data_IF_719895620316
#
_entry.id   IF_719895620316
#
_cell.length_a   1.000
_cell.length_b   1.000
_cell.length_c   1.000
_cell.angle_alpha   90.00
_cell.angle_beta   90.00
_cell.angle_gamma   90.00
#
_symmetry.space_group_name_H-M   'P 1'
#
loop_
_entity.id
_entity.type
_entity.pdbx_description
1 polymer ?
#
# COMPACT_ATOMS: atom_id res chain seq x y z
N UNK A 1 46.20 11.57 39.95
CA UNK A 1 45.77 11.98 41.40
C UNK A 1 44.66 11.25 41.86
N UNK A 2 45.28 10.87 42.92
CA UNK A 2 44.29 9.94 43.84
C UNK A 2 43.28 8.92 43.31
N UNK A 3 43.14 8.30 44.24
CA UNK A 3 42.55 6.99 44.03
C UNK A 3 41.18 7.55 45.11
N UNK A 4 40.15 7.17 45.14
CA UNK A 4 38.94 6.57 45.98
C UNK A 4 38.00 5.28 45.75
N UNK A 5 37.78 4.42 46.01
CA UNK A 5 37.09 2.98 45.97
C UNK A 5 35.82 3.73 47.18
N UNK A 6 34.64 3.29 46.93
CA UNK A 6 33.46 3.08 47.80
C UNK A 6 32.33 1.87 47.18
N UNK A 7 32.71 0.81 47.65
CA UNK A 7 31.46 -0.07 47.91
C UNK A 7 30.97 -0.09 48.98
N UNK A 8 29.40 -0.08 48.70
CA UNK A 8 28.27 -0.08 49.03
C UNK A 8 27.13 -1.96 48.93
N UNK A 9 27.25 -2.86 49.94
CA UNK A 9 26.43 -3.93 49.12
C UNK A 9 24.85 -3.35 49.76
N UNK A 10 24.00 -4.45 48.80
CA UNK A 10 22.47 -4.62 49.69
C UNK A 10 21.94 -5.63 48.33
N UNK A 11 22.08 -6.38 48.76
CA UNK A 11 21.12 -7.47 47.51
C UNK A 11 19.14 -7.06 47.47
N UNK A 12 18.83 -7.56 46.35
CA UNK A 12 17.08 -8.39 46.44
C UNK A 12 17.38 -8.43 45.29
N UNK A 13 16.94 -10.07 45.65
CA UNK A 13 16.08 -10.91 45.14
C UNK A 13 14.75 -10.27 44.20
N UNK A 14 14.54 -10.04 42.57
CA UNK A 14 13.87 -9.85 42.24
C UNK A 14 14.13 -10.58 40.11
N UNK A 15 13.73 -11.13 39.92
CA UNK A 15 13.82 -11.34 38.36
C UNK A 15 13.16 -10.14 38.09
N UNK A 16 13.49 -9.26 37.39
CA UNK A 16 13.03 -8.20 36.56
C UNK A 16 12.75 -8.86 35.31
N UNK A 17 11.86 -10.08 34.95
CA UNK A 17 10.68 -10.10 33.82
C UNK A 17 11.17 -8.47 33.12
N UNK A 18 12.52 -8.62 31.99
CA UNK A 18 12.36 -7.48 30.95
C UNK A 18 11.35 -8.01 30.58
N UNK A 19 10.31 -6.48 30.73
CA UNK A 19 9.16 -6.38 30.16
C UNK A 19 9.76 -5.71 28.70
N UNK A 20 9.65 -6.79 27.95
CA UNK A 20 10.05 -6.23 26.17
C UNK A 20 8.86 -5.12 25.83
N UNK A 21 9.48 -3.88 25.81
CA UNK A 21 8.67 -3.03 25.12
C UNK A 21 7.93 -3.38 24.27
N UNK A 22 6.23 -3.14 24.07
CA UNK A 22 5.38 -3.74 23.34
C UNK A 22 6.05 -3.42 21.70
N UNK A 23 6.00 -4.11 20.71
CA UNK A 23 6.70 -4.04 19.51
C UNK A 23 5.94 -2.58 19.02
N UNK A 24 6.76 -1.62 18.71
CA UNK A 24 6.21 -0.60 18.46
C UNK A 24 5.36 -1.09 16.76
N UNK A 25 3.81 -1.18 17.09
CA UNK A 25 3.33 -1.62 15.91
C UNK A 25 3.49 0.25 14.76
N UNK A 26 3.85 -0.26 13.55
CA UNK A 26 3.50 0.98 12.81
C UNK A 26 2.34 1.15 12.27
N UNK A 27 2.83 2.85 12.50
CA UNK A 27 1.17 3.53 11.99
C UNK A 27 -0.28 2.60 10.93
N UNK A 28 0.74 2.06 9.84
CA UNK A 28 -0.03 1.72 8.87
C UNK A 28 -0.52 0.08 9.58
N UNK A 29 0.10 -0.36 9.94
CA UNK A 29 -0.50 -1.96 10.79
C UNK A 29 -1.52 -1.40 11.79
N UNK A 30 -1.45 -0.10 12.31
CA UNK A 30 -2.99 -0.11 13.23
C UNK A 30 -3.69 0.35 12.57
N UNK A 31 -3.81 0.61 10.73
CA UNK A 31 -4.84 1.21 10.23
C UNK A 31 -5.47 0.03 8.95
N UNK A 32 -4.59 -1.34 9.45
CA UNK A 32 -5.06 -2.59 8.65
C UNK A 32 -6.46 -2.90 9.24
N UNK A 33 -5.98 -2.74 10.99
CA UNK A 33 -7.67 -3.15 11.72
C UNK A 33 -9.12 -2.13 11.89
N UNK A 34 -8.39 -1.16 11.37
CA UNK A 34 -9.30 0.07 10.71
C UNK A 34 -10.74 -0.45 9.98
N UNK A 35 -11.91 0.06 9.67
CA UNK A 35 -12.74 -0.08 8.88
C UNK A 35 -12.10 0.46 7.21
N UNK A 36 -12.10 -0.96 6.36
CA UNK A 36 -11.65 0.02 5.09
C UNK A 36 -12.75 1.55 4.83
N UNK A 37 -12.54 2.24 4.10
CA UNK A 37 -13.63 3.51 3.49
C UNK A 37 -14.43 3.08 2.91
N UNK A 38 -15.69 3.53 2.67
CA UNK A 38 -17.14 3.24 2.62
C UNK A 38 -16.85 3.44 0.61
N UNK A 39 -16.72 2.33 -0.63
CA UNK A 39 -16.40 2.21 -1.48
C UNK A 39 -17.62 3.01 -2.20
N UNK A 40 -18.30 3.97 -1.59
CA UNK A 40 -19.37 4.65 -2.42
C UNK A 40 -18.88 6.09 -2.24
N UNK A 41 -17.68 6.26 -1.49
CA UNK A 41 -16.89 7.70 -0.97
C UNK A 41 -15.69 8.19 -1.86
N UNK A 42 -15.32 9.22 -2.60
CA UNK A 42 -14.12 9.30 -3.32
C UNK A 42 -12.94 9.32 -2.99
N UNK A 43 -12.96 8.77 -1.68
CA UNK A 43 -11.84 8.46 -0.73
C UNK A 43 -11.95 7.34 -0.68
N UNK A 44 -13.07 6.52 -0.53
CA UNK A 44 -12.92 5.03 -0.54
C UNK A 44 -12.63 4.44 -1.98
N UNK A 45 -13.30 5.10 -2.81
CA UNK A 45 -12.67 4.90 -3.99
C UNK A 45 -11.45 4.28 -4.42
N UNK A 46 -10.63 5.68 -4.11
CA UNK A 46 -9.63 5.60 -4.38
C UNK A 46 -8.63 5.02 -3.84
N UNK A 47 -8.79 4.55 -2.23
CA UNK A 47 -8.52 3.38 -1.60
C UNK A 47 -8.51 1.77 -2.32
N UNK A 48 -10.10 1.65 -2.37
CA UNK A 48 -10.35 0.32 -2.55
C UNK A 48 -9.61 0.05 -4.52
N UNK A 49 -9.43 1.18 -5.27
CA UNK A 49 -8.93 0.71 -6.52
C UNK A 49 -7.31 0.72 -6.61
N UNK A 50 -6.56 1.62 -5.84
CA UNK A 50 -5.73 1.50 -5.70
C UNK A 50 -4.97 -0.21 -5.10
N UNK A 51 -5.99 -0.24 -3.74
CA UNK A 51 -5.59 -1.62 -3.07
C UNK A 51 -5.18 -2.58 -4.27
N UNK A 52 -6.70 -2.78 -5.20
CA UNK A 52 -6.87 -3.41 -6.09
C UNK A 52 -5.78 -3.76 -7.21
N UNK A 53 -5.25 -2.58 -7.98
CA UNK A 53 -4.14 -2.16 -8.82
C UNK A 53 -2.83 -2.96 -8.11
N UNK A 54 -2.30 -2.61 -6.40
CA UNK A 54 -1.39 -2.38 -6.01
C UNK A 54 -1.23 -4.17 -5.84
N UNK A 55 -2.29 -4.72 -5.55
CA UNK A 55 -2.68 -6.01 -5.28
C UNK A 55 -1.58 -7.13 -6.57
N UNK A 56 -1.06 -8.10 -6.72
CA UNK A 56 -0.28 -8.77 -8.07
C UNK A 56 -0.04 -9.87 -7.66
N UNK A 57 -0.69 -10.56 -8.94
CA UNK A 57 -0.46 -12.19 -8.79
C UNK A 57 0.75 -12.31 -10.35
N UNK A 58 1.83 -12.47 -9.68
CA UNK A 58 2.81 -12.65 -11.28
C UNK A 58 2.81 -14.32 -10.93
N UNK A 59 2.53 -15.25 -10.72
CA UNK A 59 2.39 -16.57 -11.53
C UNK A 59 1.60 -16.35 -12.37
N UNK A 60 -0.22 -15.60 -12.14
CA UNK A 60 -1.10 -16.01 -13.56
C UNK A 60 -1.31 -14.61 -14.01
N UNK A 61 -0.43 -13.51 -13.72
CA UNK A 61 -0.85 -12.32 -14.42
C UNK A 61 0.32 -11.75 -15.00
N UNK A 62 0.13 -11.10 -16.49
CA UNK A 62 1.18 -10.24 -16.71
C UNK A 62 1.42 -9.10 -15.88
N UNK A 63 2.73 -8.40 -15.95
CA UNK A 63 3.29 -7.29 -15.34
C UNK A 63 1.75 -6.35 -15.93
N UNK A 64 1.50 -5.97 -15.05
CA UNK A 64 0.38 -4.70 -15.60
C UNK A 64 -0.79 -5.26 -15.65
N UNK A 65 -1.32 -6.26 -15.68
CA UNK A 65 -2.67 -6.82 -15.86
C UNK A 65 -3.69 -6.49 -14.44
N UNK A 66 -3.10 -6.34 -13.35
CA UNK A 66 -3.74 -5.43 -12.49
C UNK A 66 -4.59 -4.57 -12.66
N UNK A 67 -4.34 -3.06 -13.93
CA UNK A 67 -5.14 -2.34 -14.08
C UNK A 67 -6.05 -2.98 -14.98
N UNK A 68 -6.34 -3.83 -15.36
CA UNK A 68 -7.35 -4.28 -16.54
C UNK A 68 -8.50 -4.92 -15.35
N UNK A 69 -7.79 -5.83 -14.05
CA UNK A 69 -8.43 -6.20 -13.33
C UNK A 69 -9.63 -5.19 -12.53
N UNK A 70 -8.79 -3.78 -11.90
CA UNK A 70 -9.74 -3.11 -11.38
C UNK A 70 -10.18 -2.16 -12.38
N UNK A 71 -10.83 -2.37 -13.72
CA UNK A 71 -11.34 -1.64 -14.94
C UNK A 71 -12.77 -1.07 -14.28
N UNK A 72 -13.51 -1.55 -12.96
CA UNK A 72 -14.71 -1.05 -12.39
C UNK A 72 -14.40 0.08 -11.43
N UNK A 73 -13.47 0.14 -11.30
CA UNK A 73 -13.28 1.19 -10.55
C UNK A 73 -12.63 2.59 -11.49
N UNK A 74 -12.11 1.90 -12.33
CA UNK A 74 -11.46 3.22 -13.18
C UNK A 74 -12.43 4.54 -13.91
N UNK A 75 -11.99 5.35 -14.04
CA UNK A 75 -12.28 6.71 -14.50
C UNK A 75 -12.15 6.69 -16.22
N UNK A 76 -13.13 7.60 -16.49
CA UNK A 76 -12.65 7.68 -18.29
C UNK A 76 -10.92 7.91 -18.47
N UNK A 77 -10.11 8.66 -18.19
CA UNK A 77 -8.72 8.78 -17.80
C UNK A 77 -8.15 7.56 -18.36
N UNK A 78 -8.46 6.35 -16.70
CA UNK A 78 -7.75 5.53 -16.91
C UNK A 78 -8.01 4.37 -17.65
N UNK A 79 -9.55 4.44 -18.40
CA UNK A 79 -9.90 3.68 -19.00
C UNK A 79 -8.99 4.02 -20.28
N UNK A 80 -9.06 5.20 -20.92
CA UNK A 80 -8.11 5.24 -22.13
C UNK A 80 -7.33 4.73 -22.38
N UNK A 81 -6.58 4.94 -20.82
CA UNK A 81 -4.81 4.09 -20.84
C UNK A 81 -4.67 2.92 -21.26
N UNK A 82 -5.78 2.16 -20.56
CA UNK A 82 -6.20 0.71 -20.52
C UNK A 82 -6.70 0.30 -21.98
N UNK A 83 -7.02 1.00 -22.56
CA UNK A 83 -7.97 0.47 -23.71
C UNK A 83 -6.95 1.33 -24.97
N UNK A 84 -5.58 1.24 -24.95
CA UNK A 84 -5.00 2.23 -25.75
C UNK A 84 -4.20 1.14 -26.29
N UNK A 85 -3.64 0.39 -27.41
CA UNK A 85 -3.36 -0.44 -28.20
C UNK A 85 -1.81 -1.18 -27.60
N UNK A 86 -1.46 -2.02 -26.91
CA UNK A 86 -0.40 -2.61 -26.73
C UNK A 86 0.59 -2.03 -27.49
N UNK A 87 1.14 -1.09 -27.49
CA UNK A 87 2.38 -0.01 -28.22
C UNK A 87 3.48 -1.42 -28.39
N UNK A 88 4.33 -1.07 -29.33
CA UNK A 88 6.07 -1.84 -29.23
C UNK A 88 6.58 -1.97 -28.41
N UNK A 89 6.44 -0.31 -27.17
CA UNK A 89 6.66 -0.66 -25.55
C UNK A 89 6.06 -0.83 -24.67
N UNK A 90 5.40 -2.29 -25.17
CA UNK A 90 4.89 -3.28 -23.77
C UNK A 90 5.83 -3.41 -22.65
N UNK A 91 6.24 -2.69 -21.76
CA UNK A 91 7.67 -3.44 -21.13
C UNK A 91 7.83 -4.77 -21.27
N UNK A 92 8.75 -5.63 -21.04
CA UNK A 92 9.10 -7.09 -20.60
C UNK A 92 9.81 -7.35 -19.00
N UNK A 93 8.78 -8.07 -18.85
CA UNK A 93 8.75 -7.84 -17.86
C UNK A 93 9.81 -8.40 -16.62
N UNK A 94 9.83 -7.20 -15.92
CA UNK A 94 11.20 -7.39 -15.22
C UNK A 94 12.03 -8.25 -14.32
N UNK A 95 13.19 -8.73 -14.10
CA UNK A 95 13.63 -9.83 -13.73
C UNK A 95 12.77 -9.98 -11.98
N UNK A 96 12.65 -9.61 -11.61
CA UNK A 96 11.77 -9.79 -10.27
C UNK A 96 10.49 -10.26 -10.37
N UNK A 97 9.70 -9.64 -11.33
CA UNK A 97 8.56 -9.97 -12.01
C UNK A 97 8.24 -11.11 -12.19
N UNK A 98 9.49 -12.08 -13.20
CA UNK A 98 9.41 -13.16 -13.83
C UNK A 98 10.04 -14.24 -12.66
N UNK A 99 10.49 -13.90 -11.63
CA UNK A 99 11.31 -14.20 -10.52
C UNK A 99 10.10 -15.10 -9.22
N UNK A 100 9.51 -14.02 -9.09
CA UNK A 100 8.14 -14.22 -8.57
C UNK A 100 7.23 -15.07 -9.51
N UNK A 101 7.23 -14.68 -10.62
CA UNK A 101 6.17 -15.61 -11.41
C UNK A 101 6.13 -17.22 -11.31
N UNK A 102 7.56 -17.62 -11.32
CA UNK A 102 8.38 -18.87 -10.89
C UNK A 102 8.31 -19.44 -9.89
N UNK A 103 8.28 -18.59 -9.07
CA UNK A 103 8.49 -18.79 -7.35
C UNK A 103 6.87 -19.06 -6.74
N UNK A 104 5.96 -19.01 -7.15
CA UNK A 104 4.30 -18.45 -7.36
C UNK A 104 4.56 -17.14 -6.07
N UNK A 105 5.21 -15.98 -6.24
CA UNK A 105 4.90 -15.43 -5.14
C UNK A 105 3.38 -14.54 -4.71
N UNK A 106 2.62 -14.22 -4.38
CA UNK A 106 1.49 -13.14 -4.43
C UNK A 106 2.06 -11.62 -4.00
N UNK A 107 1.80 -10.75 -4.24
CA UNK A 107 1.83 -9.54 -3.44
C UNK A 107 0.77 -8.67 -3.33
N UNK A 108 0.40 -8.83 -1.64
CA UNK A 108 -0.45 -8.35 -1.17
C UNK A 108 -0.38 -6.55 -1.01
N UNK A 109 -1.71 -5.50 -1.37
CA UNK A 109 -1.30 -4.05 -0.77
C UNK A 109 -2.56 -4.11 0.55
N UNK A 110 -1.51 -3.40 1.00
CA UNK A 110 -2.41 -2.56 1.89
C UNK A 110 -2.53 -0.89 1.31
N UNK A 111 -3.29 -0.48 1.94
CA UNK A 111 -3.78 0.78 1.51
C UNK A 111 -4.50 1.92 1.80
N UNK A 112 -4.39 3.11 2.26
CA UNK A 112 -5.23 3.76 3.28
C UNK A 112 -5.25 5.28 3.05
N UNK A 113 -6.14 6.36 3.10
CA UNK A 113 -5.62 7.65 2.55
C UNK A 113 -5.21 8.52 4.21
N UNK A 114 -4.56 9.28 3.57
CA UNK A 114 -3.74 10.49 4.52
C UNK A 114 -4.91 11.11 5.58
N UNK A 115 -4.95 11.83 6.28
CA UNK A 115 -6.28 12.64 7.04
C UNK A 115 -5.12 14.16 6.47
N UNK A 116 -3.94 13.96 5.85
CA UNK A 116 -3.38 15.28 5.07
C UNK A 116 -3.87 15.48 3.65
N UNK A 117 -5.11 16.18 3.52
CA UNK A 117 -5.49 17.13 2.28
C UNK A 117 -4.80 17.52 1.48
N UNK A 118 -4.66 16.47 -0.41
CA UNK A 118 -4.18 17.17 -1.35
C UNK A 118 -4.63 18.62 -1.21
N UNK A 119 -3.53 18.76 -2.19
CA UNK A 119 -4.00 20.48 -2.03
C UNK A 119 -5.40 20.59 -3.68
N UNK A 120 -6.37 21.29 -2.65
CA UNK A 120 -7.62 21.36 -3.17
C UNK A 120 -7.44 22.33 -4.85
N UNK A 121 -8.04 22.03 -6.10
CA UNK A 121 -7.77 22.81 -7.36
C UNK A 121 -9.32 23.64 -7.13
N UNK A 122 -10.09 23.34 -6.15
CA UNK A 122 -11.67 24.11 -6.13
C UNK A 122 -13.01 23.47 -6.81
N UNK A 123 -12.16 22.35 -7.55
CA UNK A 123 -13.06 21.19 -7.96
C UNK A 123 -14.02 20.29 -7.29
N UNK A 124 -15.08 20.60 -6.85
CA UNK A 124 -16.58 19.08 -6.64
C UNK A 124 -16.26 18.25 -7.58
N UNK A 125 -16.12 18.24 -8.49
CA UNK A 125 -16.01 16.89 -9.31
C UNK A 125 -14.92 16.41 -9.61
N UNK A 126 -13.55 16.79 -9.10
CA UNK A 126 -12.39 16.38 -9.29
C UNK A 126 -11.68 16.60 -7.86
N UNK A 127 -11.78 15.44 -7.55
CA UNK A 127 -10.52 15.23 -5.83
C UNK A 127 -9.72 14.51 -5.78
N UNK A 128 -8.39 15.19 -4.52
CA UNK A 128 -7.43 14.51 -4.28
C UNK A 128 -7.03 13.91 -3.75
N UNK A 129 -6.39 12.99 -3.53
CA UNK A 129 -6.20 12.00 -1.87
C UNK A 129 -5.19 11.63 -1.90
N UNK A 130 -3.89 11.57 -0.99
CA UNK A 130 -2.77 11.46 -0.72
C UNK A 130 -2.80 10.40 -0.09
N UNK A 131 -2.22 9.10 -0.70
CA UNK A 131 -2.81 7.56 -0.47
C UNK A 131 -1.42 7.23 -0.13
N UNK A 132 -1.16 6.09 1.14
CA UNK A 132 -0.44 5.59 1.20
C UNK A 132 -1.00 4.38 1.13
N UNK A 133 0.43 3.40 0.31
CA UNK A 133 0.62 2.06 -0.22
C UNK A 133 1.51 1.19 0.83
N UNK A 134 1.07 -0.20 1.27
CA UNK A 134 2.24 -0.56 1.48
C UNK A 134 1.86 -2.30 0.51
N UNK A 135 2.76 -2.74 0.11
CA UNK A 135 2.89 -4.00 -0.03
C UNK A 135 3.72 -5.18 0.56
N UNK A 136 3.17 -6.20 0.53
CA UNK A 136 4.15 -7.64 1.44
C UNK A 136 3.96 -8.68 0.38
N UNK A 137 5.53 -8.68 -0.50
CA UNK A 137 5.10 -9.87 -1.02
C UNK A 137 5.35 -11.45 -0.04
N UNK A 138 4.61 -12.47 -0.16
CA UNK A 138 4.00 -13.36 0.61
C UNK A 138 4.87 -14.67 -0.23
N UNK A 139 5.34 -15.74 -0.12
CA UNK A 139 5.95 -16.45 -0.95
C UNK A 139 5.03 -18.00 -0.61
N UNK A 140 5.15 -18.84 -1.17
CA UNK A 140 4.82 -20.44 -0.89
C UNK A 140 5.02 -21.03 0.14
N UNK A 141 6.31 -20.83 1.02
CA UNK A 141 7.05 -21.28 2.19
C UNK A 141 6.23 -20.35 3.33
N UNK A 142 5.32 -19.18 2.85
CA UNK A 142 5.16 -18.53 3.96
C UNK A 142 5.72 -17.81 4.51
N UNK A 143 7.12 -17.19 4.08
CA UNK A 143 7.59 -15.69 4.60
C UNK A 143 6.94 -14.67 3.36
N UNK A 144 7.07 -13.92 4.18
CA UNK A 144 7.28 -12.38 3.99
C UNK A 144 7.84 -10.77 4.12
N UNK A 145 8.03 -10.77 2.29
CA UNK A 145 8.75 -9.46 2.52
C UNK A 145 8.07 -8.41 2.43
N UNK A 146 8.23 -7.40 3.40
CA UNK A 146 7.60 -6.00 3.04
C UNK A 146 8.22 -5.79 1.98
N UNK A 147 7.86 -4.90 1.07
CA UNK A 147 8.10 -4.04 0.11
C UNK A 147 8.23 -2.69 0.44
N UNK A 148 8.96 -1.76 0.21
CA UNK A 148 9.64 0.02 0.15
C UNK A 148 8.41 0.81 -0.15
N UNK A 149 7.30 1.22 1.24
CA UNK A 149 6.17 2.03 1.23
C UNK A 149 6.17 2.87 0.00
N UNK A 150 4.84 3.14 -0.73
CA UNK A 150 4.83 4.31 -1.50
C UNK A 150 3.58 4.92 -1.23
N UNK A 151 3.87 6.23 -1.65
CA UNK A 151 2.44 7.32 -1.56
C UNK A 151 2.02 7.95 -2.80
N UNK A 152 0.96 8.28 -3.52
CA UNK A 152 0.42 8.39 -4.56
C UNK A 152 -0.73 9.16 -4.32
N UNK A 153 -0.70 10.62 -4.96
CA UNK A 153 -1.77 11.50 -5.07
C UNK A 153 -2.74 10.90 -6.55
N UNK A 154 -4.24 10.21 -5.61
CA UNK A 154 -4.83 9.50 -6.79
C UNK A 154 -6.09 10.89 -6.96
N UNK A 155 -6.61 11.02 -8.34
CA UNK A 155 -7.63 11.87 -8.73
C UNK A 155 -9.11 10.88 -8.65
N UNK A 156 -9.75 11.24 -8.07
CA UNK A 156 -11.47 10.39 -8.45
C UNK A 156 -12.00 11.71 -9.03
N UNK A 157 -12.80 11.51 -10.17
CA UNK A 157 -13.54 12.14 -10.64
C UNK A 157 -15.58 11.72 -10.56
N UNK A 158 -16.00 12.41 -10.23
CA UNK A 158 -17.79 12.01 -10.14
C UNK A 158 -18.14 11.60 -11.82
N UNK A 159 -18.54 10.67 -11.89
CA UNK A 159 -19.22 10.07 -12.80
C UNK A 159 -21.04 9.93 -12.99
N UNK A 160 -21.74 9.68 -14.22
CA UNK A 160 -23.14 9.20 -13.66
C UNK A 160 -23.18 7.89 -12.77
N UNK A 161 -22.49 7.37 -13.16
CA UNK A 161 -22.34 6.00 -12.29
C UNK A 161 -21.78 5.65 -11.02
N UNK A 162 -21.68 7.05 -10.03
CA UNK A 162 -20.68 7.16 -8.75
C UNK A 162 -19.43 7.78 -8.89
N UNK A 163 -18.27 7.68 -7.97
CA UNK A 163 -17.45 7.98 -8.00
C UNK A 163 -16.19 7.28 -8.24
N UNK A 164 -15.24 7.74 -10.17
CA UNK A 164 -14.15 7.18 -10.17
C UNK A 164 -12.96 7.31 -10.22
N UNK A 165 -11.83 6.32 -10.16
CA UNK A 165 -10.00 6.95 -10.22
C UNK A 165 -9.58 7.21 -11.31
N UNK A 166 -9.75 8.52 -11.61
CA UNK A 166 -9.34 8.99 -12.99
C UNK A 166 -7.66 8.68 -13.36
N UNK A 167 -7.25 9.08 -12.29
CA UNK A 167 -5.58 8.87 -12.49
C UNK A 167 -4.95 8.73 -10.81
N UNK A 168 -3.33 8.75 -10.72
CA UNK A 168 -2.87 8.49 -9.29
C UNK A 168 -1.20 8.54 -10.02
N UNK A 169 -0.67 9.32 -8.93
CA UNK A 169 0.94 9.75 -9.26
C UNK A 169 1.48 9.73 -8.30
#
# INVERSE_FOLDING_TARGET
MLVVSVALLSGCAGGSERAEPPAATSTPRQLEAAPAPDPGTPDGVAVAALREIFTWYPATETQGASLARARKWLGPSLLRTLDAPPGEETPKPTLRWAEWGRSGVRVEAFTFASGEQAPGNGDSDHQQFKIGIEQTAVHTDGTRETLPPTTVIATVVRTPDGWRLDGFR
#
